data_IF_815545456828
#
_entry.id   IF_815545456828
#
_cell.length_a   1.000
_cell.length_b   1.000
_cell.length_c   1.000
_cell.angle_alpha   90.00
_cell.angle_beta   90.00
_cell.angle_gamma   90.00
#
_symmetry.space_group_name_H-M   'P 1'
#
loop_
_entity.id
_entity.type
_entity.pdbx_description
1 polymer ?
#
# COMPACT_ATOMS: atom_id res chain seq x y z
N UNK A 1 -0.99 1.65 -5.26
CA UNK A 1 -2.23 3.19 -5.83
C UNK A 1 -3.55 2.34 -6.54
N UNK A 2 -3.11 1.93 -8.08
CA UNK A 2 -4.53 1.28 -9.08
C UNK A 2 -4.55 -0.51 -8.61
N UNK A 3 -3.97 -0.72 -7.53
CA UNK A 3 -4.41 -2.44 -7.44
C UNK A 3 -6.11 -3.03 -6.92
N UNK A 4 -6.88 -1.68 -6.55
CA UNK A 4 -8.14 -2.22 -6.56
C UNK A 4 -8.68 -1.97 -7.67
N UNK A 5 -8.17 -1.41 -8.82
CA UNK A 5 -8.85 -1.73 -9.95
C UNK A 5 -8.36 -3.03 -11.14
N UNK A 6 -7.01 -2.83 -10.96
CA UNK A 6 -6.43 -3.65 -12.09
C UNK A 6 -5.62 -5.02 -11.36
N UNK A 7 -5.37 -5.03 -10.44
CA UNK A 7 -4.46 -5.85 -9.54
C UNK A 7 -3.33 -5.34 -9.57
N UNK A 8 -2.22 -6.48 -9.13
CA UNK A 8 -1.31 -5.97 -8.48
C UNK A 8 0.17 -6.74 -9.78
N UNK A 9 1.57 -6.27 -9.97
CA UNK A 9 2.17 -6.28 -11.27
C UNK A 9 1.92 -7.86 -11.22
N UNK A 10 1.81 -8.85 -10.41
CA UNK A 10 1.60 -10.12 -10.80
C UNK A 10 0.41 -10.68 -11.12
N UNK A 11 -0.67 -9.69 -10.95
CA UNK A 11 -2.16 -10.09 -11.98
C UNK A 11 -1.83 -9.41 -12.63
N UNK A 12 -0.80 -8.82 -13.25
CA UNK A 12 -0.70 -7.62 -14.54
C UNK A 12 0.14 -8.66 -16.09
N UNK A 13 0.60 -9.84 -15.24
CA UNK A 13 2.11 -10.37 -15.74
C UNK A 13 1.45 -11.63 -16.92
N UNK A 14 1.22 -11.30 -17.80
CA UNK A 14 0.99 -12.20 -18.37
C UNK A 14 2.13 -13.62 -19.13
N UNK A 15 3.37 -13.02 -18.97
CA UNK A 15 4.60 -13.77 -19.33
C UNK A 15 5.83 -13.18 -19.10
N UNK A 16 6.95 -14.00 -18.74
CA UNK A 16 8.11 -13.45 -18.49
C UNK A 16 9.40 -13.86 -19.54
N UNK A 17 10.31 -13.63 -19.75
CA UNK A 17 11.63 -13.94 -20.23
C UNK A 17 12.82 -13.77 -19.17
N UNK A 18 13.66 -14.62 -18.68
CA UNK A 18 14.44 -14.84 -17.21
C UNK A 18 16.02 -15.54 -17.63
N UNK A 19 17.17 -14.64 -17.33
CA UNK A 19 18.21 -15.34 -17.36
C UNK A 19 18.28 -16.26 -16.12
N UNK A 20 18.59 -17.77 -15.73
CA UNK A 20 18.83 -17.79 -14.81
C UNK A 20 20.44 -18.51 -14.57
N UNK A 21 20.20 -18.46 -13.00
CA UNK A 21 21.77 -18.31 -12.55
C UNK A 21 22.70 -19.35 -13.31
N UNK A 22 22.16 -20.27 -13.90
CA UNK A 22 23.44 -21.01 -14.70
C UNK A 22 23.77 -20.69 -16.05
N UNK A 23 23.17 -19.52 -16.91
CA UNK A 23 23.28 -18.65 -17.51
C UNK A 23 22.01 -19.10 -18.46
N UNK A 24 21.29 -20.18 -18.80
CA UNK A 24 20.05 -20.48 -19.28
C UNK A 24 19.17 -19.69 -19.74
N UNK A 25 18.20 -19.09 -20.44
CA UNK A 25 17.19 -18.35 -20.70
C UNK A 25 15.79 -19.28 -20.90
N UNK A 26 15.10 -18.74 -19.59
CA UNK A 26 13.73 -18.92 -19.55
C UNK A 26 12.99 -18.48 -20.83
N UNK A 27 12.59 -19.01 -22.15
CA UNK A 27 11.05 -17.99 -22.76
C UNK A 27 9.90 -18.39 -22.38
N UNK A 28 9.60 -17.80 -21.40
CA UNK A 28 8.25 -17.85 -20.70
C UNK A 28 7.31 -16.14 -21.39
N UNK A 29 7.45 -15.65 -22.49
CA UNK A 29 6.72 -14.61 -23.10
C UNK A 29 5.54 -14.62 -23.97
N UNK A 30 4.99 -15.70 -23.18
CA UNK A 30 3.65 -16.15 -23.91
C UNK A 30 2.58 -14.60 -23.56
N UNK A 31 1.63 -14.50 -24.91
CA UNK A 31 0.80 -13.53 -24.72
C UNK A 31 -0.60 -14.26 -23.67
N UNK A 32 -0.58 -15.31 -23.90
CA UNK A 32 -2.20 -16.16 -23.27
C UNK A 32 -2.79 -15.60 -22.08
N UNK A 33 -4.02 -15.87 -22.12
CA UNK A 33 -4.83 -15.84 -20.84
C UNK A 33 -4.92 -16.16 -19.77
N UNK A 34 -4.80 -17.84 -20.95
CA UNK A 34 -5.02 -19.24 -19.82
C UNK A 34 -3.72 -19.80 -20.81
N UNK A 35 -2.82 -21.14 -19.86
CA UNK A 35 -1.71 -21.50 -19.84
C UNK A 35 -1.56 -22.19 -18.95
N UNK A 36 -2.07 -23.82 -18.86
CA UNK A 36 -2.03 -24.55 -17.46
C UNK A 36 -0.68 -26.06 -18.25
N UNK A 37 0.13 -25.57 -19.04
CA UNK A 37 1.28 -26.42 -19.26
C UNK A 37 1.94 -26.56 -18.28
N UNK A 38 1.97 -26.94 -17.28
CA UNK A 38 2.65 -27.46 -16.27
C UNK A 38 3.04 -26.09 -14.89
N UNK A 39 4.11 -26.15 -13.98
CA UNK A 39 4.12 -25.06 -13.10
C UNK A 39 4.19 -23.41 -13.58
N UNK A 40 3.77 -22.76 -12.68
CA UNK A 40 3.67 -21.17 -12.80
C UNK A 40 5.21 -20.82 -12.74
N UNK A 41 5.93 -20.89 -13.33
CA UNK A 41 7.48 -20.23 -12.96
C UNK A 41 7.51 -18.70 -12.94
N UNK A 42 6.69 -17.91 -13.71
CA UNK A 42 6.69 -16.29 -13.75
C UNK A 42 6.27 -15.99 -12.26
N UNK A 43 5.78 -17.03 -11.81
CA UNK A 43 4.85 -16.36 -10.25
C UNK A 43 5.87 -16.50 -9.00
N UNK A 44 7.06 -17.61 -9.76
CA UNK A 44 7.76 -17.58 -8.52
C UNK A 44 9.23 -16.48 -8.56
N UNK A 45 9.48 -16.05 -10.01
CA UNK A 45 10.25 -14.76 -9.53
C UNK A 45 9.77 -13.18 -10.00
N UNK A 46 8.47 -13.58 -9.96
CA UNK A 46 7.60 -11.99 -9.62
C UNK A 46 7.71 -12.41 -7.88
N UNK A 47 8.48 -11.28 -7.42
CA UNK A 47 8.22 -10.90 -5.91
C UNK A 47 9.82 -11.67 -5.48
N UNK A 48 10.40 -12.13 -6.54
CA UNK A 48 11.34 -12.96 -5.46
C UNK A 48 13.20 -12.29 -5.62
N UNK A 49 12.65 -10.72 -6.21
CA UNK A 49 14.03 -9.39 -5.69
C UNK A 49 15.05 -9.93 -6.15
N UNK A 50 15.08 -10.38 -7.55
CA UNK A 50 16.24 -10.83 -8.18
C UNK A 50 17.05 -12.11 -7.76
N UNK A 51 16.75 -12.71 -6.38
CA UNK A 51 17.41 -13.73 -5.91
C UNK A 51 17.12 -15.16 -6.47
N UNK A 52 16.63 -15.13 -7.55
CA UNK A 52 16.27 -16.37 -8.42
C UNK A 52 16.55 -16.51 -9.82
N UNK A 53 16.90 -15.30 -10.77
CA UNK A 53 16.94 -15.18 -11.72
C UNK A 53 17.24 -13.63 -11.97
N UNK A 54 17.48 -13.09 -13.45
CA UNK A 54 17.09 -11.89 -13.72
C UNK A 54 16.11 -11.86 -14.87
N UNK A 55 15.43 -11.17 -14.80
CA UNK A 55 13.94 -10.90 -15.44
C UNK A 55 14.30 -9.77 -16.63
N UNK A 56 14.45 -10.53 -17.92
CA UNK A 56 14.90 -9.77 -19.17
C UNK A 56 13.86 -9.02 -20.37
N UNK A 57 12.41 -9.80 -19.86
CA UNK A 57 11.92 -9.02 -20.42
C UNK A 57 10.27 -9.66 -19.95
N UNK A 58 8.93 -8.79 -20.26
CA UNK A 58 7.72 -9.32 -19.86
C UNK A 58 6.58 -8.87 -20.41
N UNK A 59 5.83 -9.91 -20.46
CA UNK A 59 4.39 -9.50 -21.58
C UNK A 59 2.95 -8.90 -20.44
N UNK A 60 2.72 -7.92 -20.19
CA UNK A 60 1.69 -7.30 -19.92
C UNK A 60 0.33 -7.30 -20.48
N UNK A 61 -1.16 -7.44 -19.08
CA UNK A 61 -1.85 -6.80 -19.44
C UNK A 61 -2.25 -5.87 -20.08
N UNK A 62 -2.63 -4.96 -20.73
CA UNK A 62 -3.17 -3.75 -20.79
C UNK A 62 -5.09 -3.71 -20.52
N UNK A 63 -5.21 -2.43 -20.12
CA UNK A 63 -6.64 -2.24 -20.30
C UNK A 63 -7.20 -1.17 -20.78
N UNK A 64 -8.38 -1.06 -21.21
CA UNK A 64 -8.81 0.94 -22.00
C UNK A 64 -8.84 1.68 -20.91
N UNK A 65 -8.31 3.07 -22.00
CA UNK A 65 -7.71 4.00 -20.43
C UNK A 65 -9.53 4.37 -20.71
N UNK A 66 -9.75 4.64 -19.52
CA UNK A 66 -11.32 5.40 -19.30
C UNK A 66 -11.56 6.66 -20.09
N UNK A 67 -12.54 6.69 -20.21
CA UNK A 67 -13.24 7.46 -21.15
C UNK A 67 -13.52 9.19 -20.43
N UNK A 68 -13.61 9.50 -19.04
CA UNK A 68 -13.97 10.00 -18.25
C UNK A 68 -13.30 9.69 -16.73
N UNK A 69 -12.81 10.74 -16.19
CA UNK A 69 -11.92 10.41 -14.83
C UNK A 69 -12.91 11.12 -13.70
N UNK A 70 -13.05 11.25 -12.70
CA UNK A 70 -13.42 11.41 -11.74
C UNK A 70 -12.59 11.99 -10.05
N UNK A 71 -12.40 12.49 -9.36
CA UNK A 71 -11.88 12.29 -7.80
C UNK A 71 -12.59 12.80 -6.89
N UNK A 72 -12.74 12.82 -5.32
CA UNK A 72 -13.31 13.38 -4.68
C UNK A 72 -12.88 13.24 -3.56
N UNK A 73 -12.63 14.02 -2.32
CA UNK A 73 -12.28 13.99 -0.85
C UNK A 73 -13.41 13.92 -0.22
N UNK A 74 -13.82 12.81 0.74
CA UNK A 74 -14.78 12.36 1.36
C UNK A 74 -14.10 12.55 2.72
N UNK A 75 -14.60 13.69 4.14
CA UNK A 75 -14.13 13.30 5.07
C UNK A 75 -15.37 11.94 5.48
N UNK A 76 -14.87 11.40 7.04
CA UNK A 76 -15.24 10.15 7.16
C UNK A 76 -15.03 10.18 8.93
N UNK A 77 -16.04 9.73 9.68
CA UNK A 77 -16.16 9.92 10.96
C UNK A 77 -14.74 8.80 11.38
N UNK A 78 -14.06 7.79 10.71
CA UNK A 78 -13.33 6.94 11.62
C UNK A 78 -13.11 5.79 10.54
N UNK A 79 -12.19 4.75 10.28
CA UNK A 79 -11.97 4.29 9.41
C UNK A 79 -12.67 2.74 9.10
N UNK A 80 -14.00 2.45 10.44
CA UNK A 80 -15.03 1.68 9.93
C UNK A 80 -16.10 1.98 8.81
N UNK A 81 -16.07 3.46 9.11
CA UNK A 81 -16.78 4.24 7.94
C UNK A 81 -16.19 3.99 7.10
N UNK A 82 -15.00 4.10 6.85
CA UNK A 82 -14.24 4.72 5.44
C UNK A 82 -14.56 3.02 4.50
N UNK A 83 -14.35 1.85 5.45
CA UNK A 83 -14.69 0.53 5.14
C UNK A 83 -16.29 0.29 4.34
N UNK A 84 -16.76 1.00 5.23
CA UNK A 84 -18.45 0.67 4.51
C UNK A 84 -18.46 1.61 3.21
N UNK A 85 -18.19 2.72 3.94
CA UNK A 85 -18.06 3.56 2.24
C UNK A 85 -17.16 2.98 0.85
N UNK A 86 -16.18 2.21 1.34
CA UNK A 86 -15.46 1.48 -0.09
C UNK A 86 -16.36 0.55 -0.66
N UNK A 87 -17.32 -0.58 0.44
CA UNK A 87 -18.32 -1.57 -0.20
C UNK A 87 -19.39 -0.66 -0.89
N UNK A 88 -19.85 0.52 -0.29
CA UNK A 88 -20.92 1.29 -0.98
C UNK A 88 -20.40 1.58 -2.04
N UNK A 89 -19.14 2.39 -2.36
CA UNK A 89 -18.23 2.35 -3.69
C UNK A 89 -18.62 1.16 -4.42
N UNK A 90 -18.33 -0.10 -4.39
CA UNK A 90 -17.91 -0.82 -4.88
C UNK A 90 -19.72 -1.40 -5.44
N UNK A 91 -20.35 -0.98 -4.71
CA UNK A 91 -22.00 -2.22 -4.90
C UNK A 91 -22.50 -0.62 -5.90
N UNK A 92 -22.49 0.59 -5.81
CA UNK A 92 -22.65 1.83 -6.73
C UNK A 92 -22.41 1.66 -8.56
N UNK A 93 -20.60 1.39 -8.36
CA UNK A 93 -19.83 1.98 -9.33
C UNK A 93 -18.96 0.72 -9.96
N UNK A 94 -19.04 -0.65 -9.37
CA UNK A 94 -18.74 -1.65 -10.13
C UNK A 94 -17.57 -1.85 -10.98
N UNK A 95 -16.29 -2.12 -9.92
CA UNK A 95 -15.17 -1.82 -11.15
C UNK A 95 -14.51 -0.73 -11.32
N UNK A 96 -15.42 0.11 -11.58
CA UNK A 96 -15.38 2.03 -11.75
C UNK A 96 -13.99 2.48 -10.98
N UNK A 97 -13.63 2.11 -9.59
CA UNK A 97 -12.61 2.73 -8.64
C UNK A 97 -12.00 2.16 -9.10
N UNK A 98 -10.90 3.66 -9.30
CA UNK A 98 -9.41 3.40 -9.28
C UNK A 98 -8.35 3.52 -8.66
N UNK A 99 -9.04 3.95 -6.92
CA UNK A 99 -8.16 4.33 -6.34
C UNK A 99 -9.39 4.69 -5.02
N UNK A 100 -8.81 4.26 -3.44
CA UNK A 100 -9.73 4.41 -2.53
C UNK A 100 -8.46 4.57 -1.37
N UNK A 101 -7.96 5.94 -0.86
CA UNK A 101 -6.61 6.08 0.01
C UNK A 101 -7.75 6.11 0.98
N UNK A 102 -7.49 5.79 2.31
CA UNK A 102 -7.29 6.45 3.83
C UNK A 102 -6.02 7.32 4.04
N UNK A 103 -6.53 8.26 4.26
CA UNK A 103 -5.44 9.58 5.17
C UNK A 103 -6.11 10.44 6.53
N UNK A 104 -5.00 10.01 7.53
CA UNK A 104 -5.30 10.79 8.91
C UNK A 104 -4.46 11.79 8.63
N UNK A 105 -5.20 12.86 10.09
CA UNK A 105 -5.14 14.31 9.94
C UNK A 105 -3.46 13.90 9.55
N UNK A 106 -2.88 13.65 10.75
CA UNK A 106 -1.55 13.23 10.80
C UNK A 106 -0.57 14.23 9.68
N UNK A 107 -1.45 13.63 8.77
CA UNK A 107 -0.61 13.50 7.00
C UNK A 107 -0.69 14.88 6.53
N UNK A 108 -1.71 15.41 6.78
CA UNK A 108 -2.21 17.22 6.40
C UNK A 108 -1.43 18.23 7.63
N UNK A 109 -1.64 17.48 8.82
CA UNK A 109 -0.44 19.01 9.48
C UNK A 109 1.00 18.87 9.22
N UNK A 110 1.24 17.87 8.81
CA UNK A 110 2.67 17.53 8.49
C UNK A 110 2.90 18.29 7.29
N UNK A 111 2.02 18.33 5.91
CA UNK A 111 2.25 19.27 4.96
C UNK A 111 1.93 20.41 5.42
N UNK A 112 0.99 20.94 6.16
CA UNK A 112 1.14 22.40 6.80
C UNK A 112 2.51 22.79 7.26
N UNK A 113 3.09 21.54 8.39
CA UNK A 113 4.36 22.33 8.85
C UNK A 113 5.61 22.49 7.38
N UNK A 114 5.71 21.21 6.91
CA UNK A 114 6.78 21.41 6.48
C UNK A 114 7.30 21.58 4.53
N UNK A 115 5.51 21.90 4.01
CA UNK A 115 5.17 22.05 2.84
C UNK A 115 3.93 23.36 2.68
N UNK A 116 3.79 24.18 3.04
CA UNK A 116 2.60 24.97 2.93
C UNK A 116 2.32 25.55 1.90
N UNK A 117 2.93 25.41 0.98
CA UNK A 117 2.19 25.48 -0.44
C UNK A 117 1.03 24.51 -1.08
N UNK A 118 1.34 23.42 -0.65
CA UNK A 118 0.34 22.12 -0.90
C UNK A 118 -0.48 22.72 -0.54
N UNK A 119 -1.66 23.08 -1.23
CA UNK A 119 -3.18 23.22 -1.20
C UNK A 119 -4.08 22.25 -0.31
N UNK A 120 -4.70 22.43 0.63
CA UNK A 120 -5.16 21.64 1.34
C UNK A 120 -6.98 21.27 0.92
N UNK A 121 -8.05 20.60 0.91
CA UNK A 121 -9.78 21.03 0.43
C UNK A 121 -10.33 21.14 1.44
N UNK A 122 -10.05 21.42 2.73
CA UNK A 122 -10.53 21.66 3.79
C UNK A 122 -9.98 23.07 4.53
N UNK A 123 -10.97 23.77 4.94
CA UNK A 123 -10.28 24.92 6.20
C UNK A 123 -9.79 24.38 7.80
N UNK A 124 -10.92 23.37 8.11
CA UNK A 124 -9.94 22.37 9.50
C UNK A 124 -9.74 21.15 8.64
N UNK A 125 -8.52 20.87 8.94
CA UNK A 125 -8.45 19.65 8.37
C UNK A 125 -9.56 18.20 9.48
N UNK A 126 -9.69 17.22 8.63
CA UNK A 126 -10.92 16.14 9.06
C UNK A 126 -10.05 15.41 9.92
N UNK A 127 -10.22 14.65 10.98
CA UNK A 127 -9.46 13.42 11.69
C UNK A 127 -9.30 12.22 10.79
N UNK A 128 -10.30 11.98 10.27
CA UNK A 128 -10.16 11.06 8.85
C UNK A 128 -10.66 11.42 6.78
N UNK A 129 -10.35 11.35 6.63
CA UNK A 129 -10.68 11.23 5.34
C UNK A 129 -10.12 10.35 3.77
N UNK A 130 -10.88 9.80 2.97
CA UNK A 130 -10.75 9.16 1.79
C UNK A 130 -10.71 10.31 0.53
N UNK A 131 -9.22 9.51 -0.26
CA UNK A 131 -9.52 10.15 -1.19
C UNK A 131 -10.05 9.03 -2.26
N UNK A 132 -10.83 9.11 -2.98
CA UNK A 132 -11.69 8.22 -4.28
C UNK A 132 -11.28 8.72 -5.87
N UNK A 133 -10.68 7.74 -6.51
CA UNK A 133 -10.33 8.42 -7.97
C UNK A 133 -11.65 7.35 -8.58
N UNK A 134 -12.07 7.56 -9.75
CA UNK A 134 -12.85 6.81 -10.50
C UNK A 134 -12.57 7.06 -11.54
N UNK A 135 -12.23 5.99 -12.59
CA UNK A 135 -12.46 5.81 -14.17
C UNK A 135 -13.71 5.57 -14.80
N UNK A 136 -14.22 5.91 -15.86
CA UNK A 136 -15.86 5.30 -16.55
C UNK A 136 -15.67 5.29 -17.88
N UNK A 137 -16.08 4.35 -18.05
CA UNK A 137 -16.54 4.23 -19.95
C UNK A 137 -17.21 5.55 -20.66
N UNK A 138 -17.32 5.48 -21.91
CA UNK A 138 -17.53 6.48 -22.77
C UNK A 138 -19.41 6.54 -22.45
N UNK A 139 -20.04 7.55 -22.13
CA UNK A 139 -21.04 7.86 -21.93
C UNK A 139 -22.05 8.16 -20.19
N UNK A 140 -20.92 7.90 -19.55
CA UNK A 140 -20.77 7.77 -17.91
C UNK A 140 -20.55 9.14 -17.31
N UNK A 141 -20.99 9.94 -16.34
CA UNK A 141 -20.60 11.11 -15.86
C UNK A 141 -20.31 10.84 -14.76
N UNK A 142 -18.07 11.11 -14.48
CA UNK A 142 -17.65 11.20 -13.20
C UNK A 142 -18.37 11.87 -12.19
N UNK A 143 -18.74 13.15 -12.50
CA UNK A 143 -19.42 13.94 -11.33
C UNK A 143 -20.60 13.58 -10.87
N UNK A 144 -21.37 13.55 -11.40
CA UNK A 144 -22.74 12.77 -11.11
C UNK A 144 -22.63 11.58 -10.44
N UNK A 145 -21.97 10.74 -11.00
CA UNK A 145 -21.80 9.28 -10.07
C UNK A 145 -20.73 9.82 -8.97
N UNK A 146 -19.89 10.30 -8.44
CA UNK A 146 -19.18 10.71 -7.13
C UNK A 146 -20.29 12.01 -6.47
N UNK A 147 -21.35 12.83 -6.77
CA UNK A 147 -22.49 13.14 -5.93
C UNK A 147 -23.51 12.74 -5.69
N UNK A 148 -23.70 11.18 -6.27
CA UNK A 148 -24.80 10.49 -6.34
C UNK A 148 -23.91 9.43 -4.98
N UNK A 149 -22.91 8.93 -4.93
CA UNK A 149 -22.23 8.08 -4.26
C UNK A 149 -22.09 9.05 -2.55
N UNK A 150 -21.60 10.66 -2.61
CA UNK A 150 -22.09 11.28 -1.65
C UNK A 150 -23.17 11.23 -0.41
N UNK A 151 -23.86 11.72 -1.45
CA UNK A 151 -25.44 11.90 -1.04
C UNK A 151 -25.84 10.72 -0.32
N UNK A 152 -25.62 9.14 -0.77
CA UNK A 152 -25.80 7.87 -0.30
C UNK A 152 -24.68 8.52 0.83
N UNK A 153 -23.63 8.26 0.92
CA UNK A 153 -22.64 8.11 2.20
C UNK A 153 -22.89 9.24 3.17
N UNK A 154 -23.26 10.00 3.36
CA UNK A 154 -24.00 11.04 4.28
C UNK A 154 -25.45 10.88 4.54
N UNK A 155 -26.65 10.21 3.77
CA UNK A 155 -27.65 9.95 4.17
C UNK A 155 -26.83 8.28 5.72
N UNK A 156 -26.17 7.65 5.02
CA UNK A 156 -25.91 6.51 6.11
C UNK A 156 -25.15 6.61 7.06
N UNK A 157 -24.77 8.22 7.49
CA UNK A 157 -23.58 8.41 8.34
C UNK A 157 -22.18 8.18 7.97
N UNK A 158 -21.94 7.74 6.60
CA UNK A 158 -20.57 7.03 6.48
C UNK A 158 -19.11 8.57 5.89
N UNK A 159 -20.12 9.39 5.57
CA UNK A 159 -19.29 10.87 5.34
C UNK A 159 -19.86 11.94 5.72
N UNK A 160 -19.45 13.01 6.12
CA UNK A 160 -19.42 13.64 6.97
C UNK A 160 -19.55 15.46 6.06
N UNK A 161 -18.57 15.67 4.89
CA UNK A 161 -18.47 16.88 4.02
C UNK A 161 -17.82 16.10 2.77
N UNK A 162 -17.57 16.64 1.67
CA UNK A 162 -16.89 16.37 0.48
C UNK A 162 -16.61 17.43 -0.38
N UNK A 163 -15.87 17.19 -1.30
CA UNK A 163 -15.06 18.23 -2.49
C UNK A 163 -15.01 16.71 -3.51
N UNK A 164 -15.56 17.29 -4.84
CA UNK A 164 -16.01 16.52 -5.48
C UNK A 164 -15.39 17.60 -6.73
N UNK A 165 -14.04 17.00 -7.58
CA UNK A 165 -12.99 17.66 -8.51
C UNK A 165 -14.31 18.12 -9.50
N UNK A 166 -14.22 19.27 -9.49
CA UNK A 166 -14.98 20.20 -11.05
C UNK A 166 -14.06 19.92 -12.11
N UNK A 167 -12.56 19.40 -12.04
CA UNK A 167 -11.74 19.74 -13.33
C UNK A 167 -10.70 18.96 -13.14
N UNK A 168 -9.77 18.50 -14.02
CA UNK A 168 -9.05 17.48 -14.22
C UNK A 168 -7.56 18.61 -13.59
N UNK A 169 -7.73 19.62 -13.51
CA UNK A 169 -6.34 20.38 -12.20
C UNK A 169 -7.31 20.39 -11.10
N UNK A 170 -8.11 20.34 -10.65
CA UNK A 170 -8.50 20.15 -9.63
C UNK A 170 -8.16 18.57 -8.61
N UNK A 171 -8.44 17.34 -9.67
CA UNK A 171 -8.11 16.24 -9.27
C UNK A 171 -6.93 16.22 -9.60
N UNK A 172 -5.96 16.78 -9.98
CA UNK A 172 -4.20 16.38 -10.05
C UNK A 172 -4.00 17.24 -8.77
N UNK A 173 -4.57 17.96 -8.37
CA UNK A 173 -4.31 18.85 -7.01
C UNK A 173 -4.57 17.59 -6.24
N UNK A 174 -5.69 16.72 -5.94
CA UNK A 174 -6.15 16.09 -4.76
C UNK A 174 -5.14 14.87 -5.02
N UNK A 175 -4.64 14.28 -5.87
CA UNK A 175 -3.20 13.61 -6.11
C UNK A 175 -2.51 14.01 -5.60
N UNK A 176 -1.94 15.49 -6.24
CA UNK A 176 -0.53 15.98 -5.79
C UNK A 176 -0.44 16.13 -4.03
N UNK A 177 -1.58 16.22 -3.35
CA UNK A 177 -2.01 16.54 -1.61
C UNK A 177 -1.45 14.69 -1.42
N UNK A 178 -1.86 14.06 -1.67
CA UNK A 178 -1.88 12.33 -1.24
C UNK A 178 -0.20 12.05 -1.50
N UNK A 179 -0.15 12.29 -2.75
CA UNK A 179 1.50 11.96 -3.07
C UNK A 179 2.37 12.91 -2.47
N UNK A 180 2.49 13.93 -2.24
CA UNK A 180 3.11 14.67 -0.77
C UNK A 180 3.56 14.12 0.36
N UNK A 181 2.34 13.39 0.86
CA UNK A 181 2.36 12.95 2.54
C UNK A 181 3.92 12.11 2.59
N UNK A 182 4.56 10.92 1.58
CA UNK A 182 5.55 10.30 1.78
C UNK A 182 6.94 11.65 1.82
N UNK A 183 6.86 12.49 1.53
CA UNK A 183 7.47 13.93 1.12
C UNK A 183 7.60 14.39 2.43
N UNK A 184 6.64 14.82 2.92
CA UNK A 184 6.46 15.43 4.18
C UNK A 184 6.70 14.68 5.13
N UNK A 185 6.49 13.27 5.60
CA UNK A 185 6.98 12.21 6.09
C UNK A 185 8.46 12.44 6.46
N UNK A 186 8.98 11.99 5.52
CA UNK A 186 10.54 12.23 5.09
C UNK A 186 11.13 13.38 5.91
N UNK A 187 10.28 14.96 6.23
CA UNK A 187 11.20 15.91 6.33
C UNK A 187 10.86 15.69 7.63
N UNK A 188 9.41 15.58 8.19
CA UNK A 188 9.42 15.15 9.58
C UNK A 188 10.48 14.59 10.22
N UNK A 189 10.70 13.10 9.41
CA UNK A 189 11.78 12.28 10.07
C UNK A 189 10.95 10.84 10.99
N UNK A 190 10.31 9.98 10.22
CA UNK A 190 10.09 8.98 11.37
C UNK A 190 11.40 8.07 12.21
N UNK A 191 10.78 8.00 13.65
CA UNK A 191 11.50 7.04 14.57
C UNK A 191 11.31 5.97 13.79
N UNK A 192 9.79 5.61 12.83
CA UNK A 192 9.87 3.75 12.90
C UNK A 192 8.87 4.18 11.92
N UNK A 193 9.22 3.54 10.55
CA UNK A 193 8.06 3.15 9.75
C UNK A 193 7.90 1.73 9.11
N UNK A 194 6.22 1.60 8.77
CA UNK A 194 6.05 0.47 8.32
C UNK A 194 5.39 0.28 7.52
N UNK A 195 5.04 -0.26 6.70
CA UNK A 195 4.83 -1.18 5.82
C UNK A 195 3.47 -1.91 5.52
N UNK A 196 2.80 -2.20 6.07
CA UNK A 196 2.17 -2.89 6.62
C UNK A 196 0.71 -3.52 6.34
N UNK A 197 0.33 -4.73 5.88
CA UNK A 197 -1.01 -5.14 5.42
C UNK A 197 -1.93 -5.68 5.78
N UNK A 198 -3.11 -5.66 6.35
CA UNK A 198 -4.04 -6.31 7.41
C UNK A 198 -5.68 -7.20 6.18
N UNK A 199 -5.92 -7.89 7.15
CA UNK A 199 -7.22 -7.93 6.84
C UNK A 199 -8.55 -6.70 6.53
N UNK A 200 -8.99 -6.57 5.36
CA UNK A 200 -9.67 -4.95 5.55
C UNK A 200 -10.59 -5.49 7.09
N UNK A 201 -11.50 -5.81 7.21
CA UNK A 201 -12.16 -6.14 8.56
C UNK A 201 -11.16 -5.76 10.22
N UNK A 202 -9.72 -5.99 10.00
CA UNK A 202 -9.23 -5.79 10.63
C UNK A 202 -8.58 -4.20 11.21
N UNK A 203 -8.41 -3.30 10.06
CA UNK A 203 -7.93 -2.36 9.92
C UNK A 203 -8.78 -1.55 10.85
N UNK A 204 -9.81 -1.30 11.42
CA UNK A 204 -10.63 -0.20 12.07
C UNK A 204 -10.02 -0.46 13.92
N UNK A 205 -9.75 -2.29 13.98
CA UNK A 205 -9.74 -2.24 15.36
C UNK A 205 -7.96 -2.07 15.54
N UNK A 206 -7.23 -2.39 14.58
CA UNK A 206 -5.71 -2.03 14.58
C UNK A 206 -5.71 -0.33 14.69
N UNK A 207 -6.51 0.02 14.23
CA UNK A 207 -6.38 1.77 14.19
C UNK A 207 -6.71 2.09 15.37
N UNK A 208 -7.80 1.35 16.08
CA UNK A 208 -8.03 1.65 17.75
C UNK A 208 -7.46 1.52 18.61
N UNK A 209 -6.04 -0.26 18.69
CA UNK A 209 -5.66 -0.14 19.20
C UNK A 209 -4.06 -0.13 19.42
N UNK A 210 -3.67 0.53 18.49
CA UNK A 210 -2.15 0.66 18.27
C UNK A 210 -1.53 2.05 18.42
N UNK A 211 -2.54 3.07 18.66
CA UNK A 211 -2.05 4.51 19.09
C UNK A 211 -2.12 3.91 21.25
N UNK A 212 -3.42 3.83 22.04
CA UNK A 212 -2.72 3.30 22.68
C UNK A 212 -1.53 2.49 23.28
N UNK A 213 -1.34 1.17 22.86
CA UNK A 213 -0.33 0.80 23.24
C UNK A 213 1.28 1.01 22.51
N UNK A 214 0.89 2.38 21.51
CA UNK A 214 2.75 2.97 21.10
C UNK A 214 2.56 4.24 22.66
N UNK A 215 1.38 4.97 22.95
CA UNK A 215 1.85 5.69 24.11
C UNK A 215 2.35 5.02 25.43
N UNK A 216 2.10 4.20 25.80
CA UNK A 216 2.87 3.13 26.60
C UNK A 216 4.39 3.29 26.16
N UNK A 217 4.90 3.63 25.20
CA UNK A 217 6.16 3.25 24.94
C UNK A 217 7.51 5.18 24.99
N UNK A 218 6.15 6.13 24.72
CA UNK A 218 6.35 7.69 24.24
C UNK A 218 5.04 8.19 24.52
N UNK A 219 5.44 9.59 23.80
CA UNK A 219 4.59 10.49 23.33
C UNK A 219 5.01 10.35 21.66
N UNK A 220 3.65 10.22 21.08
CA UNK A 220 4.39 10.10 19.80
C UNK A 220 3.58 10.51 18.32
N UNK A 221 3.83 11.07 17.69
CA UNK A 221 2.74 11.68 16.24
C UNK A 221 3.08 10.36 15.49
N UNK A 222 1.90 10.07 15.32
CA UNK A 222 1.53 8.74 13.97
C UNK A 222 0.76 9.39 12.97
N UNK A 223 1.55 8.94 11.92
CA UNK A 223 0.87 9.03 10.67
C UNK A 223 0.66 7.90 9.92
N UNK A 224 -1.44 7.32 9.67
CA UNK A 224 -1.36 6.55 8.99
C UNK A 224 -2.09 7.07 7.75
N UNK A 225 -1.68 6.69 6.46
CA UNK A 225 -2.13 7.00 5.07
C UNK A 225 -1.82 5.42 3.90
N UNK A 226 -2.84 4.93 3.51
CA UNK A 226 -2.73 4.11 2.89
C UNK A 226 -3.65 3.47 1.52
N UNK A 227 -3.97 2.39 0.93
CA UNK A 227 -5.18 2.02 0.46
C UNK A 227 -5.63 0.99 0.82
N UNK A 228 -6.80 1.71 1.33
CA UNK A 228 -7.88 0.85 1.93
C UNK A 228 -8.75 0.03 0.79
N UNK A 229 -8.21 -0.17 -0.42
CA UNK A 229 -8.59 -1.22 -1.34
C UNK A 229 -8.32 -2.57 -1.04
N UNK A 230 -6.83 -2.84 -0.64
CA UNK A 230 -6.04 -3.71 -0.45
C UNK A 230 -5.79 -4.03 0.89
N UNK A 231 -5.90 -3.24 1.56
CA UNK A 231 -5.86 -3.44 2.89
C UNK A 231 -4.58 -2.80 3.53
N UNK A 232 -3.62 -2.25 2.36
CA UNK A 232 -2.33 -1.45 2.48
C UNK A 232 -2.01 -0.54 3.59
N UNK A 233 -1.40 -0.08 4.52
CA UNK A 233 -1.28 1.15 5.55
C UNK A 233 0.43 1.02 5.56
N UNK A 234 0.54 2.66 4.68
CA UNK A 234 2.31 3.29 5.63
C UNK A 234 1.53 3.65 7.12
N UNK A 235 1.92 2.92 8.23
CA UNK A 235 1.90 3.40 9.77
C UNK A 235 2.98 3.56 9.97
N UNK A 236 3.40 4.77 10.21
CA UNK A 236 4.61 5.73 10.87
C UNK A 236 4.43 6.30 12.15
N UNK A 237 5.42 6.05 12.90
CA UNK A 237 5.83 6.70 14.14
C UNK A 237 6.73 7.81 13.97
N UNK A 238 6.22 9.02 14.51
CA UNK A 238 7.56 10.32 14.39
C UNK A 238 7.64 10.84 15.66
N UNK A 239 8.63 11.48 16.42
CA UNK A 239 8.99 12.44 17.13
C UNK A 239 7.25 13.55 17.82
N UNK A 240 7.48 13.56 19.08
CA UNK A 240 6.68 14.68 19.00
C UNK A 240 6.91 16.26 18.70
N UNK A 241 6.33 17.36 18.04
CA UNK A 241 6.11 18.10 18.14
C UNK A 241 7.45 18.92 18.53
N UNK A 242 8.57 19.53 17.25
CA UNK A 242 9.91 19.82 17.61
C UNK A 242 11.04 19.33 18.21
N UNK A 243 10.35 17.87 18.40
CA UNK A 243 11.43 16.92 18.10
C UNK A 243 12.31 16.32 17.60
N UNK A 244 13.41 15.39 17.00
CA UNK A 244 14.21 14.57 16.29
C UNK A 244 14.41 13.16 16.44
N UNK A 245 13.81 12.69 15.37
CA UNK A 245 14.15 11.11 15.28
C UNK A 245 15.41 10.67 15.93
N UNK A 246 16.79 11.43 15.99
CA UNK A 246 17.85 11.34 16.16
C UNK A 246 17.90 10.47 17.89
N UNK A 247 17.12 11.25 18.88
CA UNK A 247 16.78 11.37 20.31
C UNK A 247 16.16 10.11 20.70
N UNK A 248 15.41 9.16 19.92
CA UNK A 248 14.53 8.47 20.08
C UNK A 248 15.25 6.97 19.38
N UNK A 249 16.34 6.78 18.69
CA UNK A 249 16.78 5.52 18.19
C UNK A 249 17.02 4.72 18.86
N UNK A 250 16.94 4.51 20.28
CA UNK A 250 17.13 3.46 21.11
C UNK A 250 15.88 3.10 21.22
N UNK A 251 14.62 3.87 21.30
CA UNK A 251 13.09 3.07 21.17
C UNK A 251 12.67 2.66 19.80
N UNK A 252 13.17 2.87 19.00
CA UNK A 252 13.03 2.48 17.13
C UNK A 252 12.65 0.91 17.38
N UNK A 253 13.53 0.25 17.78
CA UNK A 253 13.89 -1.49 17.34
C UNK A 253 12.37 -2.15 18.21
N UNK A 254 12.16 -1.01 20.01
CA UNK A 254 10.77 -1.36 20.85
C UNK A 254 9.68 -0.97 20.18
N UNK A 255 9.67 0.65 19.45
CA UNK A 255 8.49 0.82 18.39
C UNK A 255 8.20 -0.61 17.31
N UNK A 256 8.88 -1.00 16.32
CA UNK A 256 8.91 -1.52 15.26
C UNK A 256 8.57 -3.03 15.84
N UNK A 257 8.99 -3.89 16.77
CA UNK A 257 8.67 -5.53 17.65
C UNK A 257 7.30 -4.90 17.52
N UNK A 258 6.63 -3.86 18.69
CA UNK A 258 5.07 -3.76 18.99
C UNK A 258 4.48 -3.73 18.03
N UNK A 259 4.69 -2.67 16.98
CA UNK A 259 3.62 -2.53 15.91
C UNK A 259 3.43 -4.33 14.67
N UNK A 260 4.62 -4.73 14.33
CA UNK A 260 4.99 -5.89 13.98
C UNK A 260 4.40 -7.37 14.39
N UNK A 261 4.19 -7.27 15.87
CA UNK A 261 3.93 -8.64 16.21
C UNK A 261 2.17 -7.83 16.64
N UNK A 262 1.47 -6.91 16.35
CA UNK A 262 0.14 -6.84 16.80
C UNK A 262 -0.15 -6.87 15.47
N UNK A 263 0.20 -6.78 14.21
CA UNK A 263 -0.38 -6.95 12.99
C UNK A 263 0.17 -8.74 12.50
N UNK A 264 1.13 -9.04 13.06
CA UNK A 264 0.94 -10.54 12.83
C UNK A 264 0.26 -11.27 13.83
N UNK A 265 -0.74 -11.10 15.03
CA UNK A 265 -1.30 -11.01 15.80
C UNK A 265 -2.76 -11.26 15.19
N UNK A 266 -3.02 -10.37 14.28
CA UNK A 266 -3.91 -9.98 13.37
C UNK A 266 -4.11 -10.66 11.74
N UNK A 267 -2.93 -11.50 11.27
CA UNK A 267 -3.24 -12.62 10.52
C UNK A 267 -2.57 -11.17 9.20
N UNK A 268 -1.69 -10.65 9.58
CA UNK A 268 -1.44 -9.51 8.33
C UNK A 268 -0.06 -9.74 7.79
N UNK A 269 0.45 -8.79 6.99
CA UNK A 269 1.97 -8.66 6.95
C UNK A 269 2.56 -7.33 6.97
N UNK A 270 3.69 -7.44 7.44
CA UNK A 270 5.04 -6.51 8.12
C UNK A 270 5.38 -6.27 6.48
N UNK A 271 5.36 -6.89 5.74
CA UNK A 271 5.83 -5.87 4.20
C UNK A 271 4.94 -6.15 2.96
N UNK A 272 4.19 -4.72 2.85
CA UNK A 272 2.75 -4.77 1.91
C UNK A 272 3.30 -5.05 0.66
N UNK A 273 4.22 -4.12 0.31
CA UNK A 273 4.76 -3.49 -1.06
C UNK A 273 6.43 -3.44 -1.55
N UNK A 274 6.90 -2.83 -0.26
CA UNK A 274 8.55 -2.53 -0.58
C UNK A 274 8.91 -4.31 -0.46
N UNK A 275 8.34 -4.74 -0.39
CA UNK A 275 9.33 -6.41 0.04
C UNK A 275 10.16 -6.43 1.10
N UNK A 276 11.47 -7.93 1.21
CA UNK A 276 12.21 -7.95 2.03
C UNK A 276 13.16 -7.53 1.91
N UNK A 277 14.10 -7.48 0.69
CA UNK A 277 15.63 -6.97 0.37
C UNK A 277 16.52 -7.43 1.45
N UNK A 278 17.41 -6.69 1.72
CA UNK A 278 18.28 -7.26 3.01
C UNK A 278 17.53 -6.32 4.10
N UNK A 279 16.91 -5.75 4.69
CA UNK A 279 16.60 -4.79 5.37
C UNK A 279 15.95 -5.72 6.84
N UNK A 280 14.76 -6.34 5.50
CA UNK A 280 13.50 -7.10 6.41
C UNK A 280 13.79 -8.42 6.69
N UNK A 281 15.24 -9.63 6.15
CA UNK A 281 15.48 -10.55 6.16
C UNK A 281 14.76 -10.91 7.66
N UNK A 282 15.27 -10.32 8.45
CA UNK A 282 15.02 -10.69 10.11
C UNK A 282 13.61 -10.50 10.26
N UNK A 283 13.12 -9.83 9.95
CA UNK A 283 11.60 -9.93 10.06
C UNK A 283 10.83 -11.05 9.38
N UNK A 284 11.49 -11.45 8.28
CA UNK A 284 10.72 -12.61 7.28
C UNK A 284 11.23 -13.48 8.22
N UNK A 285 12.42 -13.84 8.71
CA UNK A 285 12.60 -14.71 9.88
C UNK A 285 11.69 -14.71 10.80
N UNK A 286 11.31 -14.14 11.61
CA UNK A 286 10.62 -13.77 12.94
C UNK A 286 9.28 -14.08 12.63
N UNK A 287 8.53 -13.55 11.23
CA UNK A 287 7.28 -13.88 10.88
C UNK A 287 6.51 -14.74 9.80
N UNK A 288 7.78 -15.38 9.44
CA UNK A 288 6.89 -16.25 8.35
C UNK A 288 6.59 -17.43 9.30
N UNK A 289 5.61 -18.00 8.08
CA UNK A 289 5.45 -19.74 8.35
C UNK A 289 6.99 -20.16 8.22
N UNK A 290 7.26 -21.48 9.48
CA UNK A 290 8.89 -22.04 9.07
C UNK A 290 8.52 -23.05 8.16
N UNK A 291 7.73 -23.33 7.52
CA UNK A 291 7.61 -24.42 6.23
C UNK A 291 7.44 -23.68 5.65
N UNK A 292 6.82 -22.51 4.98
CA UNK A 292 7.13 -21.03 3.81
C UNK A 292 8.87 -21.25 3.77
N UNK A 293 9.26 -20.94 4.97
CA UNK A 293 10.79 -20.03 4.92
C UNK A 293 11.97 -21.67 4.37
N UNK A 294 11.63 -23.06 4.59
CA UNK A 294 12.00 -24.00 3.83
C UNK A 294 11.87 -24.77 2.35
N UNK A 295 10.98 -23.99 2.43
CA UNK A 295 10.33 -24.39 1.08
C UNK A 295 11.08 -23.04 0.07
N UNK A 296 10.88 -21.95 0.83
CA UNK A 296 12.08 -20.66 0.07
C UNK A 296 13.40 -21.08 -0.26
N UNK A 297 13.99 -21.47 0.92
CA UNK A 297 15.40 -22.20 0.82
C UNK A 297 15.93 -23.21 0.22
N UNK A 298 14.74 -24.19 -0.11
CA UNK A 298 14.66 -25.51 -0.91
C UNK A 298 15.03 -25.01 -2.24
N UNK A 299 14.04 -23.98 -2.64
CA UNK A 299 13.75 -23.10 -4.05
C UNK A 299 15.40 -22.63 -4.75
N UNK A 300 15.45 -21.38 -3.26
CA UNK A 300 16.69 -20.92 -3.69
C UNK A 300 18.20 -21.37 -3.79
N UNK A 301 17.95 -22.92 -2.83
CA UNK A 301 19.31 -23.60 -3.73
C UNK A 301 19.32 -24.65 -4.44
N UNK A 302 18.43 -24.76 -5.02
CA UNK A 302 17.91 -25.89 -6.25
C UNK A 302 18.29 -24.49 -7.71
N UNK A 303 17.67 -23.77 -7.67
CA UNK A 303 17.93 -22.57 -8.41
C UNK A 303 18.98 -22.13 -8.68
N UNK A 304 20.20 -21.41 -7.57
CA UNK A 304 20.94 -20.64 -7.15
C UNK A 304 21.96 -21.97 -6.61
N UNK A 305 22.19 -22.87 -7.06
CA UNK A 305 23.30 -23.10 -5.87
C UNK A 305 24.42 -22.44 -5.80
N UNK A 306 25.01 -21.95 -6.46
CA UNK A 306 26.26 -21.44 -6.03
C UNK A 306 26.32 -19.72 -5.27
N UNK A 307 24.71 -19.67 -5.29
CA UNK A 307 24.41 -18.54 -4.49
C UNK A 307 24.82 -17.50 -4.86
N UNK A 308 24.99 -16.85 -6.06
CA UNK A 308 25.05 -16.03 -6.46
C UNK A 308 24.35 -14.73 -6.72
N UNK A 309 23.44 -15.20 -6.84
CA UNK A 309 21.80 -14.01 -7.20
C UNK A 309 21.42 -13.62 -5.87
N UNK A 310 21.71 -12.15 -5.73
CA UNK A 310 21.62 -11.41 -4.99
C UNK A 310 21.44 -11.97 -3.74
N UNK A 311 22.96 -12.07 -3.29
CA UNK A 311 23.15 -12.70 -1.92
C UNK A 311 22.57 -11.70 -0.97
N UNK A 312 22.09 -12.48 0.69
CA UNK A 312 21.43 -11.29 1.32
C UNK A 312 20.24 -11.19 1.15
N UNK A 313 19.88 -10.84 0.13
CA UNK A 313 18.48 -10.24 0.14
C UNK A 313 17.40 -11.40 -0.09
N UNK A 314 15.90 -11.50 0.38
CA UNK A 314 14.66 -11.93 0.66
C UNK A 314 15.79 -12.90 1.63
N UNK A 315 16.86 -14.10 1.86
CA UNK A 315 16.67 -14.88 2.72
C UNK A 315 18.23 -14.55 3.01
N UNK A 316 18.63 -15.08 4.03
CA UNK A 316 20.24 -15.18 4.64
C UNK A 316 21.00 -15.39 3.67
N UNK A 317 22.10 -15.11 3.62
CA UNK A 317 23.54 -15.61 2.31
C UNK A 317 23.78 -17.11 3.62
N UNK A 318 23.93 -17.80 2.75
CA UNK A 318 24.46 -18.79 4.07
C UNK A 318 25.81 -18.98 3.51
N UNK A 319 26.58 -19.24 4.67
CA UNK A 319 28.15 -19.19 5.48
C UNK A 319 28.70 -19.94 4.02
#
# INVERSE_FOLDING_TARGET
>A
MNVLRYGNARDLCLGLEAVLPDGSIWHGLKRLRKDNTGYDLKNLLIGSEGTLGVITAASLKLFPRPAAEGAAFLTVPDPQAALHLLALAQARLGGMISAFELIHRTGLDFLTETMPSVRQPFATPPEWMVLIDIGMPMGLDPTAALEGLFAAAEAGGLALDGVIASSAAQRASFWTLRESLPEANRRIGAVSSHDISLPLSLIPEFLATAPPALAALGDWRINCFGHLGDGNLHYNVFPPRGGHRAAHEDQRAAIKTLVHDMVDAMGGSVSAEHGIGRLKVDDLENYADPAKLAAMRAIKSALDPLGIMNPGAVLRATP
#
